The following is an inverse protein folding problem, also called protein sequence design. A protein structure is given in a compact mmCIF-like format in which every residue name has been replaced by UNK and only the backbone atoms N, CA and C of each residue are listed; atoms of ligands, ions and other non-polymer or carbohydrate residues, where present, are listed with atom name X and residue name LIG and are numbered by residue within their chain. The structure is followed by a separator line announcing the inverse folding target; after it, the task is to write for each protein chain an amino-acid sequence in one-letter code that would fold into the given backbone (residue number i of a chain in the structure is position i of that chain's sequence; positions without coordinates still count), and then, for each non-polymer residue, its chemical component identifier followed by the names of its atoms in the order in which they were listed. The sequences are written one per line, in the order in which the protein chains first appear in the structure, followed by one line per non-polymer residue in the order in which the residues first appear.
data_IF_354755715645
#
_entry.id   IF_354755715645
#
_cell.length_a   1.000
_cell.length_b   1.000
_cell.length_c   1.000
_cell.angle_alpha   90.00
_cell.angle_beta   90.00
_cell.angle_gamma   90.00
#
_symmetry.space_group_name_H-M   'P 1'
#
loop_
_entity.id
_entity.type
_entity.pdbx_description
1 polymer ?
#
# COMPACT_ATOMS: atom_id res chain seq x y z
N UNK A 1 -0.27 -10.89 0.15
CA UNK A 1 -0.70 -10.35 1.37
C UNK A 1 -0.28 -10.88 2.72
N UNK A 2 -0.38 -12.38 3.16
CA UNK A 2 -0.11 -12.80 4.26
C UNK A 2 1.47 -12.44 4.26
N UNK A 3 2.39 -12.44 3.53
CA UNK A 3 3.70 -12.16 3.95
C UNK A 3 3.98 -10.84 4.19
N UNK A 4 3.31 -9.42 3.90
CA UNK A 4 3.09 -8.43 3.77
C UNK A 4 2.78 -7.86 5.18
N UNK A 5 1.68 -8.75 5.59
CA UNK A 5 1.28 -8.42 7.12
C UNK A 5 2.17 -9.30 8.19
N UNK A 6 3.47 -10.18 7.96
CA UNK A 6 3.90 -10.57 8.61
C UNK A 6 5.01 -9.72 9.10
N UNK A 7 5.02 -8.81 8.06
CA UNK A 7 6.50 -7.80 8.07
C UNK A 7 5.65 -6.50 8.98
N UNK A 8 4.62 -6.68 8.08
CA UNK A 8 4.26 -5.27 9.19
C UNK A 8 3.73 -5.43 10.68
N UNK A 9 3.31 -6.72 11.40
CA UNK A 9 3.35 -7.59 12.34
C UNK A 9 4.73 -6.92 13.13
N UNK A 10 6.04 -7.77 12.53
CA UNK A 10 7.01 -8.26 13.32
C UNK A 10 7.60 -5.94 13.34
N UNK A 11 7.42 -5.36 12.70
CA UNK A 11 7.44 -4.11 12.24
C UNK A 11 7.38 -3.04 13.34
N UNK A 12 5.67 -3.51 13.78
CA UNK A 12 4.45 -2.09 13.98
C UNK A 12 3.79 -2.71 15.21
N UNK A 13 3.95 -4.17 15.38
CA UNK A 13 3.05 -4.89 16.13
C UNK A 13 1.69 -4.57 15.47
N UNK A 14 1.03 -3.31 16.57
CA UNK A 14 -0.57 -3.06 16.19
C UNK A 14 -0.42 -2.47 14.36
N UNK A 15 -1.20 -2.76 13.70
CA UNK A 15 -1.21 -2.53 12.53
C UNK A 15 -2.80 -2.03 11.10
N UNK A 16 -2.80 -1.45 10.95
CA UNK A 16 -3.71 -1.30 10.05
C UNK A 16 -3.03 -1.45 8.41
N UNK A 17 -3.96 -1.79 7.25
CA UNK A 17 -3.48 -1.69 5.92
C UNK A 17 -4.34 -0.40 5.35
N UNK A 18 -3.88 0.47 5.15
CA UNK A 18 -4.54 1.29 4.41
C UNK A 18 -4.43 1.54 2.32
N UNK A 19 -3.66 0.85 1.80
CA UNK A 19 -3.83 0.60 0.44
C UNK A 19 -2.81 -0.17 0.16
N UNK A 20 -3.20 -0.80 -1.77
CA UNK A 20 -2.11 -1.81 -1.68
C UNK A 20 -2.82 -1.81 -3.80
N UNK A 21 -1.24 -2.34 -4.29
CA UNK A 21 -1.69 -2.83 -5.43
C UNK A 21 -1.02 -4.09 -6.14
N UNK A 22 -1.91 -4.70 -6.38
CA UNK A 22 -1.86 -6.19 -7.34
C UNK A 22 -1.11 -6.08 -8.89
N UNK A 23 0.24 -6.09 -9.13
CA UNK A 23 0.11 -5.90 -10.92
C UNK A 23 -0.14 -6.58 -11.43
N UNK A 24 -0.66 -7.80 -11.53
CA UNK A 24 -1.13 -9.20 -11.64
C UNK A 24 -2.40 -9.24 -12.28
N UNK A 25 -3.04 -8.65 -11.71
CA UNK A 25 -4.15 -8.03 -11.72
C UNK A 25 -4.70 -6.23 -12.03
N UNK A 26 -3.67 -5.81 -12.45
CA UNK A 26 -3.72 -4.28 -12.98
C UNK A 26 -4.67 -3.94 -11.30
N UNK A 27 -4.94 -4.17 -10.00
CA UNK A 27 -5.77 -3.34 -9.35
C UNK A 27 -5.85 -3.18 -7.99
N UNK A 28 -6.21 -2.32 -7.04
CA UNK A 28 -5.58 -1.92 -6.17
C UNK A 28 -6.87 -1.19 -5.29
N UNK A 29 -6.28 -1.19 -3.94
CA UNK A 29 -7.58 -0.34 -3.27
C UNK A 29 -6.15 0.53 -2.62
N UNK A 30 -7.82 1.84 -2.27
CA UNK A 30 -8.82 2.19 -2.63
C UNK A 30 -9.02 1.97 -4.51
N UNK A 31 -10.17 1.35 -4.94
CA UNK A 31 -10.39 1.22 -6.14
C UNK A 31 -10.27 2.65 -6.83
N UNK A 32 -9.82 2.60 -7.97
CA UNK A 32 -9.37 3.48 -8.93
C UNK A 32 -8.50 5.23 -8.33
N UNK A 33 -8.29 5.18 -7.42
CA UNK A 33 -7.45 6.01 -6.68
C UNK A 33 -6.27 6.83 -7.84
N UNK A 34 -5.90 5.57 -8.46
CA UNK A 34 -4.93 6.16 -10.19
C UNK A 34 -5.40 7.16 -11.11
N UNK A 35 -6.74 6.50 -10.99
CA UNK A 35 -7.42 7.18 -12.18
C UNK A 35 -7.67 8.56 -12.07
N UNK A 36 -7.98 8.88 -10.74
CA UNK A 36 -7.89 10.55 -10.21
C UNK A 36 -6.78 11.21 -10.16
N UNK A 37 -5.62 10.52 -10.79
CA UNK A 37 -4.50 11.20 -10.84
C UNK A 37 -3.56 11.15 -12.27
N UNK A 38 -4.16 10.79 -12.86
CA UNK A 38 -3.75 10.64 -14.67
C UNK A 38 -2.53 11.43 -14.97
N UNK A 39 -2.48 12.39 -14.75
CA UNK A 39 -1.23 13.67 -14.20
C UNK A 39 -0.11 13.26 -13.88
N UNK A 40 -0.06 12.57 -12.87
CA UNK A 40 0.81 12.31 -11.52
C UNK A 40 2.08 10.98 -11.68
N UNK A 41 3.05 11.22 -11.60
CA UNK A 41 4.44 10.48 -11.75
C UNK A 41 4.06 9.46 -10.37
N UNK A 42 3.23 9.18 -9.55
CA UNK A 42 3.18 8.73 -8.24
C UNK A 42 1.59 8.37 -8.37
N UNK A 43 1.82 6.33 -8.22
CA UNK A 43 0.36 6.01 -8.54
C UNK A 43 -0.51 6.41 -7.20
N UNK A 44 -2.40 6.39 -7.44
CA UNK A 44 -2.87 6.67 -6.72
C UNK A 44 -3.12 5.72 -5.23
N UNK A 45 -2.85 4.60 -5.51
CA UNK A 45 -2.72 3.95 -4.23
C UNK A 45 -1.83 4.33 -3.33
N UNK A 46 -0.51 4.89 -4.03
CA UNK A 46 0.68 5.02 -3.28
C UNK A 46 0.23 6.48 -2.47
N UNK A 47 -0.52 7.46 -3.51
CA UNK A 47 -0.64 8.62 -2.87
C UNK A 47 -1.07 8.43 -1.76
N UNK A 48 -2.82 7.72 -1.50
CA UNK A 48 -3.44 7.27 -0.38
C UNK A 48 -2.71 6.93 0.53
N UNK A 49 -1.78 5.90 0.57
CA UNK A 49 -1.17 5.80 1.81
C UNK A 49 -0.49 6.39 2.41
N UNK A 50 0.31 7.14 2.40
CA UNK A 50 1.36 8.18 1.93
C UNK A 50 0.43 9.71 2.48
N UNK A 51 -0.60 9.90 2.37
CA UNK A 51 -1.79 11.34 2.78
C UNK A 51 -2.60 10.97 3.92
N UNK A 52 -2.75 9.43 4.42
CA UNK A 52 -3.25 8.76 5.34
C UNK A 52 -2.59 8.44 5.86
N UNK A 53 -0.58 8.15 6.31
CA UNK A 53 -0.19 8.47 7.40
C UNK A 53 0.56 7.02 7.60
N UNK A 54 0.31 6.56 6.13
CA UNK A 54 1.02 5.13 5.86
C UNK A 54 2.96 5.51 6.70
N UNK A 55 3.47 4.39 7.42
CA UNK A 55 4.81 4.84 7.87
C UNK A 55 5.85 3.40 7.02
N UNK A 56 4.98 2.44 6.97
CA UNK A 56 5.60 1.18 6.45
C UNK A 56 4.93 0.95 5.03
N UNK A 57 5.87 0.97 3.86
CA UNK A 57 6.06 0.27 2.78
C UNK A 57 6.32 -0.74 2.66
N UNK A 58 5.98 -1.88 1.96
CA UNK A 58 6.15 -3.18 1.94
C UNK A 58 6.32 -3.01 0.25
N UNK A 59 7.50 -3.83 -0.40
CA UNK A 59 7.14 -3.90 -1.74
C UNK A 59 7.56 -5.89 -1.86
N UNK A 60 7.08 -5.78 -2.35
CA UNK A 60 6.75 -7.70 -2.89
C UNK A 60 7.53 -7.50 -4.25
N UNK A 61 8.65 -8.53 -4.65
CA UNK A 61 8.78 -8.61 -6.05
C UNK A 61 8.78 -7.92 -7.07
N UNK A 62 9.32 -6.37 -6.92
CA UNK A 62 9.84 -5.10 -7.59
C UNK A 62 8.35 -5.00 -8.00
N UNK A 63 7.63 -4.58 -7.10
CA UNK A 63 6.35 -4.00 -6.98
C UNK A 63 5.05 -4.93 -7.72
N UNK A 64 5.40 -6.33 -7.90
CA UNK A 64 4.56 -6.95 -8.30
C UNK A 64 3.42 -6.77 -7.47
N UNK A 65 3.30 -6.85 -6.17
CA UNK A 65 2.51 -6.16 -4.91
C UNK A 65 3.63 -5.14 -4.18
N UNK A 66 2.30 -4.05 -3.84
CA UNK A 66 2.72 -3.11 -2.88
C UNK A 66 1.58 -2.96 -1.49
N UNK A 67 2.14 -2.65 -0.74
CA UNK A 67 1.17 -2.51 0.74
C UNK A 67 1.52 -1.32 1.23
N UNK A 68 1.03 -0.33 1.99
CA UNK A 68 1.19 0.38 2.80
C UNK A 68 0.28 0.15 4.48
N UNK A 69 0.95 0.27 5.47
CA UNK A 69 0.50 0.52 6.73
C UNK A 69 0.87 1.26 7.74
N UNK A 70 -0.31 1.47 8.50
CA UNK A 70 -0.15 2.94 9.61
C UNK A 70 -0.28 1.85 10.69
N UNK A 71 1.10 2.15 11.70
CA UNK A 71 1.05 1.69 13.04
C UNK A 71 -0.11 2.03 13.38
N UNK A 72 -0.76 1.23 14.64
CA UNK A 72 -1.67 1.37 15.53
C UNK A 72 -1.41 1.08 16.51
N UNK A 73 -1.39 2.12 17.74
CA UNK A 73 -0.85 2.48 19.53
C UNK A 73 -1.56 1.12 20.37
#
# INVERSE_FOLDING_TARGET
MKLADAEAAERLGGYMLLSWYDRDRDFESPQHASECHSAGAMPGYAVYGLHHGATLMVNVEQGRFVFFYLPLE
#
